data_IF_372705394367
#
_entry.id   IF_372705394367
#
_cell.length_a   1.000
_cell.length_b   1.000
_cell.length_c   1.000
_cell.angle_alpha   90.00
_cell.angle_beta   90.00
_cell.angle_gamma   90.00
#
_symmetry.space_group_name_H-M   'P 1'
#
loop_
_entity.id
_entity.type
_entity.pdbx_description
1 polymer ?
#
# COMPACT_ATOMS: atom_id res chain seq x y z
N UNK A 1 14.01 13.05 1.97
CA UNK A 1 12.89 12.76 1.85
C UNK A 1 11.94 12.97 0.51
N UNK A 2 11.97 11.95 -0.21
CA UNK A 2 11.18 13.00 -1.32
C UNK A 2 9.84 12.52 -1.53
N UNK A 3 9.29 13.60 -2.42
CA UNK A 3 7.71 13.87 -2.62
C UNK A 3 7.15 12.40 -2.10
N UNK A 4 7.91 11.37 -2.90
CA UNK A 4 7.21 10.04 -3.41
C UNK A 4 6.92 9.08 -1.98
N UNK A 5 8.25 9.20 -0.99
CA UNK A 5 8.35 8.47 0.04
C UNK A 5 6.77 9.29 1.12
N UNK A 6 6.84 11.19 0.77
CA UNK A 6 5.46 11.62 1.57
C UNK A 6 4.37 11.12 1.15
N UNK A 7 3.97 10.63 -0.17
CA UNK A 7 2.73 10.00 -0.95
C UNK A 7 2.46 8.70 -0.41
N UNK A 8 3.81 7.63 -0.24
CA UNK A 8 3.76 6.55 -0.07
C UNK A 8 3.47 6.45 1.87
N UNK A 9 3.83 7.17 2.73
CA UNK A 9 3.87 6.86 3.97
C UNK A 9 2.24 7.60 4.24
N UNK A 10 1.96 9.05 3.43
CA UNK A 10 0.53 9.13 3.54
C UNK A 10 -0.50 8.07 2.93
N UNK A 11 -0.36 7.91 2.10
CA UNK A 11 -1.42 6.46 1.94
C UNK A 11 -1.37 5.22 2.78
N UNK A 12 -0.13 4.72 3.12
CA UNK A 12 -0.01 3.71 4.26
C UNK A 12 -1.12 4.34 6.02
N UNK A 13 -0.79 5.87 5.98
CA UNK A 13 -1.77 6.16 6.89
C UNK A 13 -3.03 5.88 6.67
N UNK A 14 -3.29 6.65 5.46
CA UNK A 14 -5.45 6.75 5.26
C UNK A 14 -5.35 5.56 5.29
N UNK A 15 -4.93 4.13 4.50
CA UNK A 15 -4.89 2.73 4.88
C UNK A 15 -5.33 2.13 6.29
N UNK A 16 -4.45 2.45 7.52
CA UNK A 16 -4.29 2.09 8.93
C UNK A 16 -5.30 2.92 8.88
N UNK A 17 -6.11 4.13 8.81
CA UNK A 17 -7.09 4.81 9.20
C UNK A 17 -8.49 4.40 9.03
N UNK A 18 -8.31 3.84 7.93
CA UNK A 18 -9.70 3.29 7.30
C UNK A 18 -9.71 1.73 7.50
N UNK A 19 -8.77 1.32 7.72
CA UNK A 19 -8.79 0.08 8.27
C UNK A 19 -9.57 0.14 9.77
N UNK A 20 -8.90 0.57 10.94
CA UNK A 20 -8.91 0.96 12.37
C UNK A 20 -10.48 1.19 12.28
N UNK A 21 -11.38 2.13 10.99
CA UNK A 21 -12.54 2.58 11.24
C UNK A 21 -13.38 1.61 10.54
N UNK A 22 -12.98 0.77 9.65
CA UNK A 22 -13.60 -0.73 8.77
C UNK A 22 -14.12 -1.47 10.49
N UNK A 23 -12.89 -1.82 11.43
CA UNK A 23 -12.94 -3.05 12.20
C UNK A 23 -13.92 -2.37 13.39
N UNK A 24 -13.69 -0.77 13.56
CA UNK A 24 -14.80 -0.04 14.75
C UNK A 24 -16.69 -0.13 13.97
N UNK A 25 -16.30 0.00 12.93
CA UNK A 25 -17.95 0.14 11.98
C UNK A 25 -18.51 -0.99 11.27
N UNK A 26 -18.02 -2.13 11.36
CA UNK A 26 -18.27 -3.72 10.57
C UNK A 26 -18.35 -3.53 9.43
N UNK A 27 -17.02 -2.78 8.84
CA UNK A 27 -16.88 -2.71 7.25
C UNK A 27 -17.65 -1.69 6.39
N UNK A 28 -17.89 -0.63 7.55
CA UNK A 28 -18.78 0.63 6.78
C UNK A 28 -18.26 0.66 5.59
N UNK A 29 -19.23 1.12 4.55
CA UNK A 29 -18.88 1.87 3.21
C UNK A 29 -17.81 2.61 3.27
N UNK A 30 -17.82 3.30 4.06
CA UNK A 30 -17.07 5.06 4.20
C UNK A 30 -15.69 4.23 4.45
N UNK A 31 -15.77 3.41 5.71
CA UNK A 31 -14.32 2.53 5.78
C UNK A 31 -13.72 2.28 4.49
N UNK A 32 -14.15 1.82 3.96
CA UNK A 32 -13.15 1.31 2.28
C UNK A 32 -13.40 2.13 1.33
N UNK A 33 -14.11 2.94 1.61
CA UNK A 33 -13.51 4.13 0.73
C UNK A 33 -12.24 4.96 1.31
N UNK A 34 -12.27 4.97 2.48
CA UNK A 34 -10.72 5.50 3.17
C UNK A 34 -9.90 4.93 2.35
N UNK A 35 -10.02 3.12 2.53
CA UNK A 35 -8.97 2.36 2.44
C UNK A 35 -8.77 2.43 1.09
N UNK A 36 -9.52 2.12 0.14
CA UNK A 36 -9.55 2.74 -1.23
C UNK A 36 -8.83 4.11 -1.88
N UNK A 37 -8.51 4.99 -1.05
CA UNK A 37 -8.12 6.10 -1.31
C UNK A 37 -6.66 5.89 -0.89
N UNK A 38 -6.13 5.33 0.43
CA UNK A 38 -5.05 4.80 0.14
C UNK A 38 -4.21 4.36 -0.82
N UNK A 39 -4.87 2.99 -0.77
CA UNK A 39 -4.64 2.09 -1.78
C UNK A 39 -4.48 2.85 -3.55
N UNK A 40 -5.29 3.87 -3.66
CA UNK A 40 -5.35 4.35 -4.92
C UNK A 40 -4.09 5.62 -5.13
N UNK A 41 -3.89 5.97 -3.58
CA UNK A 41 -2.32 7.13 -3.55
C UNK A 41 -1.36 5.86 -3.91
N UNK A 42 -0.97 5.04 -3.17
CA UNK A 42 -0.36 3.93 -3.43
C UNK A 42 0.43 3.71 -5.08
N UNK A 43 -1.17 3.13 -5.58
CA UNK A 43 -0.94 3.12 -6.32
C UNK A 43 -0.49 3.83 -8.02
N UNK A 44 -1.36 5.30 -7.79
CA UNK A 44 -0.94 6.18 -8.64
C UNK A 44 0.63 6.62 -8.40
N UNK A 45 1.36 6.85 -7.16
CA UNK A 45 2.65 6.97 -6.67
C UNK A 45 3.42 6.13 -7.41
N UNK A 46 3.15 4.80 -7.10
CA UNK A 46 3.93 3.76 -7.77
C UNK A 46 3.81 3.39 -9.84
N UNK A 47 2.57 3.77 -10.11
CA UNK A 47 2.55 3.46 -11.71
C UNK A 47 2.52 4.31 -12.73
N UNK A 48 2.35 5.74 -12.17
CA UNK A 48 2.61 7.03 -12.63
C UNK A 48 3.87 7.40 -13.64
N UNK A 49 4.93 6.94 -12.26
CA UNK A 49 6.23 7.35 -13.30
C UNK A 49 6.75 5.89 -14.26
N UNK A 50 5.65 5.00 -14.36
CA UNK A 50 6.50 3.86 -15.34
C UNK A 50 5.19 4.51 -16.31
N UNK A 51 4.36 5.54 -16.23
CA UNK A 51 3.38 5.94 -17.49
C UNK A 51 4.58 7.57 -17.93
N UNK A 52 5.27 7.90 -17.11
CA UNK A 52 6.64 9.08 -17.49
C UNK A 52 6.30 10.35 -16.39
N UNK A 53 5.08 9.82 -15.84
CA UNK A 53 5.25 11.16 -14.85
C UNK A 53 6.91 11.24 -14.00
N UNK A 54 7.52 12.33 -14.24
CA UNK A 54 8.62 12.39 -13.58
C UNK A 54 8.54 12.98 -12.35
N UNK A 55 7.59 14.09 -12.12
CA UNK A 55 7.50 14.54 -10.91
C UNK A 55 7.60 13.57 -9.57
N UNK A 56 7.05 12.31 -10.25
CA UNK A 56 6.57 11.23 -8.98
C UNK A 56 7.46 9.88 -9.26
N UNK A 57 9.00 10.38 -10.25
CA UNK A 57 10.38 9.11 -10.45
C UNK A 57 10.98 9.15 -8.81
N UNK A 58 10.89 8.09 -8.67
CA UNK A 58 11.93 7.85 -7.72
C UNK A 58 13.42 7.77 -7.88
N UNK A 59 14.64 8.79 -7.20
CA UNK A 59 16.30 8.72 -7.49
C UNK A 59 16.52 7.66 -6.47
N UNK A 60 16.12 6.57 -7.09
CA UNK A 60 16.97 5.49 -6.49
C UNK A 60 17.78 5.24 -7.62
N UNK A 61 19.59 5.63 -6.70
CA UNK A 61 20.43 5.51 -7.22
C UNK A 61 21.01 4.34 -8.08
N UNK A 62 20.07 3.28 -7.67
CA UNK A 62 19.96 1.85 -8.26
C UNK A 62 18.76 1.12 -7.88
N UNK A 63 19.04 -0.01 -8.27
CA UNK A 63 18.15 -1.15 -8.12
C UNK A 63 18.98 -2.19 -7.00
N UNK A 64 18.32 -2.49 -5.91
CA UNK A 64 18.61 -3.71 -4.73
C UNK A 64 17.29 -4.79 -5.34
N UNK A 65 17.96 -6.51 -4.53
CA UNK A 65 16.78 -7.31 -4.53
C UNK A 65 15.61 -6.78 -3.78
N UNK A 66 15.93 -6.11 -2.66
CA UNK A 66 14.83 -5.52 -1.45
C UNK A 66 13.78 -4.71 -2.10
N UNK A 67 14.42 -3.85 -2.76
CA UNK A 67 13.60 -2.66 -3.49
C UNK A 67 12.32 -3.61 -4.89
N UNK A 68 13.01 -4.71 -5.33
CA UNK A 68 12.69 -5.37 -6.04
C UNK A 68 11.75 -6.49 -5.04
N UNK A 69 11.75 -7.14 -4.35
CA UNK A 69 11.05 -7.71 -3.44
C UNK A 69 9.95 -6.99 -2.51
N UNK A 70 9.99 -5.71 -2.39
CA UNK A 70 9.17 -4.95 -2.36
C UNK A 70 7.95 -4.10 -3.39
N UNK A 71 8.60 -4.19 -4.44
CA UNK A 71 7.63 -4.00 -5.78
C UNK A 71 6.92 -4.80 -5.87
N UNK A 72 6.86 -6.37 -5.94
CA UNK A 72 6.84 -7.52 -6.67
C UNK A 72 5.73 -7.84 -4.86
N UNK A 73 5.89 -7.58 -3.66
CA UNK A 73 5.57 -7.39 -2.61
C UNK A 73 4.13 -6.35 -2.62
N UNK A 74 4.12 -5.30 -2.92
CA UNK A 74 3.38 -3.93 -3.15
C UNK A 74 1.83 -4.52 -3.89
N UNK A 75 2.40 -5.40 -5.07
CA UNK A 75 1.45 -6.16 -5.98
C UNK A 75 0.78 -6.46 -5.57
N UNK A 76 1.21 -7.80 -4.28
CA UNK A 76 0.89 -8.94 -3.50
C UNK A 76 -0.54 -8.26 -2.54
N UNK A 77 0.00 -7.15 -2.05
CA UNK A 77 -1.00 -6.36 -1.11
C UNK A 77 -1.76 -5.52 -1.99
N UNK A 78 -1.88 -5.16 -3.23
CA UNK A 78 -3.20 -4.59 -4.06
C UNK A 78 -4.27 -5.83 -4.30
N UNK A 79 -3.74 -7.06 -4.84
CA UNK A 79 -4.09 -8.60 -5.46
C UNK A 79 -5.08 -8.90 -3.82
N UNK A 80 -4.53 -8.91 -2.81
CA UNK A 80 -5.37 -9.26 -1.53
C UNK A 80 -6.40 -8.27 -1.05
N UNK A 81 -5.93 -6.75 -1.18
CA UNK A 81 -7.33 -5.58 -0.95
C UNK A 81 -7.92 -5.89 -1.39
N UNK A 82 -8.24 -6.28 -3.06
CA UNK A 82 -9.37 -6.38 -4.26
C UNK A 82 -10.12 -7.89 -4.17
N UNK A 83 -9.11 -9.08 -3.14
CA UNK A 83 -9.64 -9.57 -2.70
C UNK A 83 -10.77 -9.69 -1.81
N UNK A 84 -10.08 -9.18 -0.48
CA UNK A 84 -11.07 -8.35 0.34
C UNK A 84 -12.51 -7.99 0.05
N UNK A 85 -12.05 -6.69 -0.90
CA UNK A 85 -13.24 -6.33 -1.37
C UNK A 85 -14.72 -7.17 -2.07
N UNK A 86 -13.93 -8.56 -2.70
CA UNK A 86 -14.66 -9.14 -3.15
C UNK A 86 -15.64 -10.18 -2.14
N UNK A 87 -14.97 -10.32 -1.02
CA UNK A 87 -15.35 -11.27 0.26
C UNK A 87 -16.36 -10.81 0.84
N UNK A 88 -16.21 -9.16 0.81
CA UNK A 88 -17.16 -8.74 1.65
C UNK A 88 -18.27 -7.90 0.70
N UNK A 89 -18.40 -7.84 -0.53
CA UNK A 89 -19.61 -7.77 -1.80
C UNK A 89 -20.01 -9.09 -1.52
N UNK A 90 -19.42 -10.15 -1.05
CA UNK A 90 -20.54 -11.59 -0.33
C UNK A 90 -20.99 -11.63 0.93
N UNK A 91 -21.18 -10.80 1.31
CA UNK A 91 -21.49 -10.60 2.90
C UNK A 91 -20.51 -11.20 3.71
N UNK A 92 -19.32 -11.80 3.21
CA UNK A 92 -18.74 -12.27 4.48
C UNK A 92 -17.96 -11.38 5.37
N UNK A 93 -18.52 -10.44 6.03
CA UNK A 93 -17.64 -9.69 6.95
C UNK A 93 -16.25 -10.40 8.00
N UNK A 94 -16.53 -11.16 8.62
CA UNK A 94 -15.56 -11.85 9.20
C UNK A 94 -14.59 -12.06 8.35
N UNK A 95 -14.68 -12.56 7.32
CA UNK A 95 -13.25 -13.28 6.19
C UNK A 95 -12.89 -11.79 5.80
N UNK A 96 -13.46 -11.42 5.34
CA UNK A 96 -13.46 -9.45 4.80
C UNK A 96 -12.15 -8.80 6.23
N UNK A 97 -12.21 -8.78 7.41
CA UNK A 97 -11.52 -8.37 8.52
C UNK A 97 -10.30 -9.04 8.08
N UNK A 98 -10.34 -10.59 8.33
CA UNK A 98 -9.16 -11.48 8.70
C UNK A 98 -8.51 -11.13 7.09
N UNK A 99 -8.60 -10.38 6.17
CA UNK A 99 -7.92 -10.36 5.16
C UNK A 99 -7.23 -9.07 5.59
N UNK A 100 -8.64 -8.03 5.78
CA UNK A 100 -7.97 -6.40 6.14
C UNK A 100 -6.45 -6.61 6.67
N UNK A 101 -6.62 -7.67 8.36
CA UNK A 101 -5.61 -7.64 8.97
C UNK A 101 -4.48 -8.07 8.25
N UNK A 102 -4.53 -9.00 7.30
CA UNK A 102 -3.60 -9.97 6.28
C UNK A 102 -2.63 -8.66 5.68
N UNK A 103 -3.86 -7.84 4.85
CA UNK A 103 -3.40 -6.54 3.93
C UNK A 103 -2.32 -5.57 5.01
N UNK A 104 -3.07 -5.36 5.98
CA UNK A 104 -2.09 -4.38 7.16
C UNK A 104 -0.95 -5.22 7.17
N UNK A 105 -0.39 -5.81 7.48
CA UNK A 105 0.30 -6.66 7.83
C UNK A 105 1.19 -6.52 6.38
N UNK A 106 1.19 -7.12 5.36
CA UNK A 106 1.80 -7.18 4.43
C UNK A 106 2.46 -6.21 4.14
N UNK A 107 1.41 -4.68 3.86
CA UNK A 107 1.74 -3.16 3.50
C UNK A 107 2.86 -3.35 4.68
N UNK A 108 2.43 -3.08 5.55
CA UNK A 108 3.75 -2.54 6.80
C UNK A 108 4.44 -3.28 5.91
N UNK A 109 5.63 -4.95 6.17
CA UNK A 109 6.20 -5.23 5.65
C UNK A 109 6.92 -4.75 4.34
N UNK A 110 6.15 -4.38 3.11
CA UNK A 110 6.95 -3.94 2.66
C UNK A 110 7.06 -2.40 2.25
N UNK A 111 6.02 -1.23 3.07
CA UNK A 111 6.51 -0.20 3.41
C UNK A 111 7.96 -0.25 4.05
N UNK A 112 8.74 -0.87 5.07
CA UNK A 112 9.74 -1.27 5.64
C UNK A 112 10.58 -1.43 5.00
N UNK A 113 10.12 -2.91 3.94
CA UNK A 113 11.42 -3.15 2.79
C UNK A 113 11.70 -1.86 2.19
N UNK A 114 10.70 -1.02 1.70
CA UNK A 114 11.03 -0.57 0.70
C UNK A 114 11.93 0.70 1.24
N UNK A 115 11.26 1.47 2.53
CA UNK A 115 12.47 2.05 2.98
C UNK A 115 13.56 1.74 3.14
N UNK A 116 13.82 0.70 4.01
CA UNK A 116 14.98 0.25 4.19
C UNK A 116 16.06 -0.23 3.08
N UNK A 117 15.21 -0.88 1.91
CA UNK A 117 15.87 -0.87 0.70
C UNK A 117 16.59 0.87 -0.51
N UNK A 118 15.70 1.70 0.27
CA UNK A 118 16.13 3.09 -0.33
C UNK A 118 17.53 3.73 0.67
N UNK A 119 17.14 3.26 1.85
CA UNK A 119 18.22 4.56 3.16
C UNK A 119 19.46 3.50 3.24
N UNK A 120 19.38 2.38 3.17
CA UNK A 120 20.52 1.29 3.89
C UNK A 120 21.70 0.89 2.98
N UNK A 121 21.02 0.86 1.18
CA UNK A 121 21.95 0.29 0.28
C UNK A 121 21.84 1.72 -0.15
N UNK A 122 22.61 2.96 -0.11
CA UNK A 122 22.63 4.14 -0.77
C UNK A 122 23.28 4.02 -1.87
N UNK A 123 22.78 3.79 -2.89
CA UNK A 123 23.82 3.21 -4.32
C UNK A 123 24.77 4.64 -4.54
N UNK A 124 25.86 4.50 -5.01
CA UNK A 124 26.51 5.06 -5.34
C UNK A 124 26.73 5.15 -7.12
#
# INVERSE_FOLDING_TARGET
MSINEIFYTLAYCIFIYGASSSFRENGSSASVVIMLCGISIDFLTSMLPLAGVDFLKMDVGGTNAVIVFAIVFGFCVWMLFAAALIVRTKGSLETYHRLITVVQIAWFIDFIAFLWGIYKFPVQ
#
